data_IF_313731528574
#
_entry.id   IF_313731528574
#
_cell.length_a   1.000
_cell.length_b   1.000
_cell.length_c   1.000
_cell.angle_alpha   90.00
_cell.angle_beta   90.00
_cell.angle_gamma   90.00
#
_symmetry.space_group_name_H-M   'P 1'
#
loop_
_entity.id
_entity.type
_entity.pdbx_description
1 polymer ?
2 non-polymer ?
3 water ?
#
# COMPACT_ATOMS: atom_id res chain seq x y z
N UNK A 66 -12.35 -18.76 4.87
CA UNK A 66 -12.42 -17.78 5.99
C UNK A 66 -13.28 -16.60 5.55
N UNK A 67 -13.47 -15.64 6.44
CA UNK A 67 -12.90 -14.27 6.38
C UNK A 67 -11.86 -14.15 7.49
N UNK A 68 -10.94 -13.20 7.42
CA UNK A 68 -10.03 -12.95 8.56
C UNK A 68 -10.96 -12.44 9.65
N UNK A 69 -10.97 -12.97 10.87
CA UNK A 69 -11.75 -12.36 11.98
C UNK A 69 -11.09 -11.01 12.31
N UNK A 70 -11.57 -10.23 13.27
CA UNK A 70 -11.05 -8.92 13.59
C UNK A 70 -9.60 -8.95 14.02
N UNK A 71 -9.24 -9.89 14.91
CA UNK A 71 -7.89 -9.94 15.43
C UNK A 71 -6.89 -10.29 14.32
N UNK A 72 -7.23 -11.23 13.46
CA UNK A 72 -6.31 -11.59 12.39
C UNK A 72 -6.21 -10.48 11.35
N UNK A 73 -7.34 -9.83 11.03
CA UNK A 73 -7.29 -8.71 10.11
C UNK A 73 -6.35 -7.63 10.63
N UNK A 74 -6.44 -7.30 11.92
CA UNK A 74 -5.58 -6.26 12.46
C UNK A 74 -4.10 -6.63 12.31
N UNK A 75 -3.76 -7.90 12.54
CA UNK A 75 -2.37 -8.32 12.41
C UNK A 75 -1.91 -8.25 10.96
N UNK A 76 -2.69 -8.83 10.04
CA UNK A 76 -2.30 -8.83 8.63
C UNK A 76 -2.28 -7.41 8.07
N UNK A 77 -3.28 -6.59 8.42
CA UNK A 77 -3.30 -5.21 7.93
C UNK A 77 -2.10 -4.44 8.46
N UNK A 78 -1.78 -4.61 9.74
CA UNK A 78 -0.64 -3.91 10.32
C UNK A 78 0.66 -4.31 9.61
N UNK A 79 0.87 -5.61 9.40
CA UNK A 79 2.08 -6.07 8.73
C UNK A 79 2.14 -5.53 7.30
N UNK A 80 1.00 -5.51 6.61
CA UNK A 80 0.98 -5.02 5.23
C UNK A 80 1.33 -3.55 5.18
N UNK A 81 0.65 -2.73 5.99
CA UNK A 81 0.83 -1.29 5.89
C UNK A 81 2.15 -0.84 6.51
N UNK A 82 2.57 -1.47 7.61
CA UNK A 82 3.85 -1.10 8.21
C UNK A 82 4.98 -1.28 7.20
N UNK A 83 4.97 -2.40 6.47
CA UNK A 83 6.02 -2.68 5.49
C UNK A 83 5.94 -1.71 4.32
N UNK A 84 4.72 -1.39 3.85
CA UNK A 84 4.57 -0.41 2.79
C UNK A 84 5.12 0.94 3.21
N UNK A 85 4.86 1.35 4.45
CA UNK A 85 5.42 2.61 4.94
C UNK A 85 6.94 2.57 4.90
N UNK A 86 7.52 1.50 5.44
CA UNK A 86 8.97 1.37 5.44
C UNK A 86 9.54 1.44 4.03
N UNK A 87 8.89 0.75 3.09
CA UNK A 87 9.40 0.73 1.72
C UNK A 87 9.26 2.08 1.04
N UNK A 88 8.12 2.77 1.23
CA UNK A 88 7.97 4.09 0.64
C UNK A 88 8.98 5.07 1.23
N UNK A 89 9.25 4.98 2.53
CA UNK A 89 10.35 5.75 3.10
C UNK A 89 11.67 5.38 2.44
N UNK A 90 11.94 4.08 2.30
CA UNK A 90 13.17 3.66 1.62
C UNK A 90 13.28 4.32 0.25
N UNK A 91 12.21 4.27 -0.54
CA UNK A 91 12.28 4.79 -1.91
C UNK A 91 12.44 6.30 -1.94
N UNK A 92 11.71 7.02 -1.08
CA UNK A 92 11.73 8.48 -1.15
C UNK A 92 12.97 9.08 -0.48
N UNK A 93 13.56 8.41 0.50
CA UNK A 93 14.74 8.94 1.23
C UNK A 93 15.92 8.75 0.26
N UNK A 94 15.93 7.70 -0.57
CA UNK A 94 16.98 7.46 -1.60
C UNK A 94 16.81 8.53 -2.68
N UNK A 95 15.60 8.83 -3.14
CA UNK A 95 15.30 9.86 -4.17
C UNK A 95 15.49 11.25 -3.54
N UNK A 96 16.71 11.63 -3.17
CA UNK A 96 17.03 12.93 -2.49
C UNK A 96 16.83 14.10 -3.47
N UNK A 97 16.86 13.83 -4.79
CA UNK A 97 16.75 14.87 -5.85
C UNK A 97 15.28 15.26 -6.07
N UNK A 98 14.31 14.51 -5.51
CA UNK A 98 12.87 14.77 -5.70
C UNK A 98 12.39 15.56 -4.49
N UNK A 99 12.11 16.86 -4.66
CA UNK A 99 11.75 17.75 -3.53
C UNK A 99 10.23 17.73 -3.36
N UNK A 100 9.77 18.12 -2.17
CA UNK A 100 8.32 18.19 -1.90
C UNK A 100 7.77 16.80 -1.60
N UNK A 101 8.61 15.76 -1.47
CA UNK A 101 8.08 14.46 -1.12
C UNK A 101 8.09 14.28 0.39
N UNK A 102 7.15 13.49 0.88
CA UNK A 102 7.11 13.18 2.30
C UNK A 102 6.22 11.96 2.51
N UNK A 103 6.57 11.17 3.51
CA UNK A 103 5.77 10.03 3.92
C UNK A 103 5.33 10.26 5.35
N UNK A 104 4.04 10.08 5.61
CA UNK A 104 3.47 10.20 6.94
C UNK A 104 2.62 8.97 7.22
N UNK A 105 2.59 8.55 8.49
CA UNK A 105 1.94 7.29 8.83
C UNK A 105 1.47 7.36 10.28
N UNK A 106 0.16 7.37 10.48
CA UNK A 106 -0.39 7.28 11.81
C UNK A 106 -1.87 6.95 11.70
N UNK A 107 -2.42 6.39 12.78
CA UNK A 107 -3.83 6.05 12.84
C UNK A 107 -4.26 5.13 11.70
N UNK A 108 -3.33 4.29 11.23
CA UNK A 108 -3.65 3.38 10.15
C UNK A 108 -3.75 4.01 8.79
N UNK A 109 -3.26 5.25 8.64
CA UNK A 109 -3.32 5.97 7.37
C UNK A 109 -1.90 6.27 6.92
N UNK A 110 -1.54 5.71 5.76
CA UNK A 110 -0.24 5.96 5.14
C UNK A 110 -0.42 6.99 4.04
N UNK A 111 0.30 8.10 4.15
CA UNK A 111 0.29 9.19 3.17
C UNK A 111 1.64 9.22 2.47
N UNK A 112 1.61 9.22 1.14
CA UNK A 112 2.80 9.36 0.33
C UNK A 112 2.55 10.57 -0.57
N UNK A 113 3.10 11.72 -0.17
CA UNK A 113 3.01 12.93 -0.96
C UNK A 113 4.21 12.98 -1.88
N UNK A 114 3.97 12.90 -3.19
CA UNK A 114 5.04 12.86 -4.18
C UNK A 114 5.21 14.19 -4.90
N UNK A 115 4.68 15.27 -4.34
CA UNK A 115 4.90 16.60 -4.87
C UNK A 115 3.66 17.14 -5.57
N UNK A 116 3.80 18.38 -6.05
CA UNK A 116 2.67 19.07 -6.66
C UNK A 116 2.29 18.53 -8.02
N UNK A 117 3.25 17.94 -8.75
CA UNK A 117 2.95 17.40 -10.07
C UNK A 117 2.36 16.00 -9.99
N UNK A 118 2.89 15.16 -9.11
CA UNK A 118 2.52 13.75 -9.10
C UNK A 118 1.41 13.44 -8.12
N UNK A 119 1.13 14.32 -7.17
CA UNK A 119 0.01 14.11 -6.28
C UNK A 119 0.36 13.27 -5.06
N UNK A 120 -0.70 12.87 -4.35
CA UNK A 120 -0.58 12.20 -3.07
C UNK A 120 -1.37 10.91 -3.07
N UNK A 121 -0.71 9.83 -2.63
CA UNK A 121 -1.37 8.56 -2.41
C UNK A 121 -1.81 8.49 -0.95
N UNK A 122 -2.99 7.90 -0.72
CA UNK A 122 -3.43 7.57 0.63
C UNK A 122 -3.79 6.09 0.66
N UNK A 123 -3.23 5.36 1.60
CA UNK A 123 -3.50 3.94 1.79
C UNK A 123 -3.84 3.75 3.26
N UNK A 124 -5.04 3.25 3.57
CA UNK A 124 -5.45 3.24 4.96
C UNK A 124 -6.24 2.00 5.35
N UNK A 125 -6.03 1.59 6.59
CA UNK A 125 -6.90 0.63 7.25
C UNK A 125 -8.28 1.22 7.38
N UNK A 126 -9.31 0.42 7.07
CA UNK A 126 -10.71 0.75 7.31
C UNK A 126 -11.31 -0.40 8.12
N UNK A 127 -11.19 -0.30 9.45
CA UNK A 127 -11.50 -1.45 10.31
C UNK A 127 -12.91 -1.96 10.18
N UNK A 128 -13.96 -1.13 10.19
CA UNK A 128 -15.32 -1.69 10.15
C UNK A 128 -15.56 -2.59 8.95
N UNK A 129 -14.90 -2.32 7.84
CA UNK A 129 -15.04 -3.10 6.62
C UNK A 129 -14.00 -4.20 6.50
N UNK A 130 -13.03 -4.27 7.41
CA UNK A 130 -11.92 -5.21 7.31
C UNK A 130 -11.27 -5.13 5.93
N UNK A 131 -10.98 -3.91 5.50
CA UNK A 131 -10.38 -3.66 4.20
C UNK A 131 -9.19 -2.71 4.33
N UNK A 132 -8.42 -2.63 3.26
CA UNK A 132 -7.45 -1.56 3.04
C UNK A 132 -7.98 -0.72 1.88
N UNK A 133 -8.06 0.58 2.10
CA UNK A 133 -8.55 1.49 1.08
C UNK A 133 -7.36 2.23 0.47
N UNK A 134 -7.45 2.49 -0.83
CA UNK A 134 -6.41 3.18 -1.57
C UNK A 134 -7.03 4.32 -2.36
N UNK A 135 -6.34 5.46 -2.36
CA UNK A 135 -6.64 6.54 -3.29
C UNK A 135 -5.34 6.87 -4.02
N UNK A 136 -5.36 6.76 -5.36
CA UNK A 136 -4.21 7.07 -6.20
C UNK A 136 -4.48 8.36 -6.98
N UNK A 137 -3.51 9.25 -7.10
CA UNK A 137 -3.74 10.48 -7.88
C UNK A 137 -4.08 10.23 -9.34
N UNK A 138 -3.73 9.06 -9.89
CA UNK A 138 -4.01 8.79 -11.31
C UNK A 138 -5.12 7.80 -11.53
N UNK A 139 -5.29 6.79 -10.66
CA UNK A 139 -6.28 5.75 -10.89
C UNK A 139 -7.45 5.79 -9.91
N UNK A 140 -7.46 6.72 -8.96
CA UNK A 140 -8.61 6.93 -8.12
C UNK A 140 -8.73 5.96 -6.96
N UNK A 141 -9.96 5.75 -6.48
CA UNK A 141 -10.15 5.01 -5.23
C UNK A 141 -10.44 3.54 -5.42
N UNK A 142 -9.97 2.71 -4.49
CA UNK A 142 -10.24 1.28 -4.50
C UNK A 142 -10.34 0.78 -3.07
N UNK A 143 -11.15 -0.25 -2.87
CA UNK A 143 -11.25 -0.95 -1.59
C UNK A 143 -10.78 -2.39 -1.79
N UNK A 144 -9.86 -2.83 -0.93
CA UNK A 144 -9.22 -4.13 -1.06
C UNK A 144 -9.63 -5.05 0.08
N UNK A 145 -9.95 -6.30 -0.27
CA UNK A 145 -10.21 -7.37 0.68
C UNK A 145 -9.00 -8.32 0.70
N UNK A 146 -8.79 -8.98 1.83
CA UNK A 146 -7.70 -9.92 1.95
C UNK A 146 -8.15 -11.33 1.59
N UNK A 147 -7.32 -12.04 0.84
CA UNK A 147 -7.54 -13.45 0.52
C UNK A 147 -6.29 -14.22 0.92
N UNK A 148 -6.47 -15.33 1.62
CA UNK A 148 -5.35 -16.09 2.10
C UNK A 148 -5.39 -16.34 3.59
N UNK A 149 -4.23 -16.54 4.18
CA UNK A 149 -4.11 -16.86 5.60
C UNK A 149 -3.03 -15.96 6.19
N UNK A 150 -2.87 -16.04 7.52
CA UNK A 150 -1.78 -15.32 8.16
C UNK A 150 -0.43 -15.76 7.61
N UNK A 151 -0.34 -16.98 7.08
CA UNK A 151 0.90 -17.45 6.48
C UNK A 151 1.20 -16.75 5.15
N UNK A 152 0.18 -16.48 4.34
CA UNK A 152 0.41 -15.85 3.04
C UNK A 152 -0.92 -15.44 2.43
N UNK A 153 -0.92 -14.31 1.72
CA UNK A 153 -2.12 -13.86 1.05
C UNK A 153 -1.86 -12.56 0.32
N UNK A 154 -2.93 -12.00 -0.23
CA UNK A 154 -2.84 -10.74 -0.95
C UNK A 154 -4.12 -9.96 -0.77
N UNK A 155 -4.08 -8.69 -1.21
CA UNK A 155 -5.19 -7.76 -1.11
C UNK A 155 -5.73 -7.52 -2.51
N UNK A 156 -7.03 -7.80 -2.70
CA UNK A 156 -7.66 -7.78 -4.02
C UNK A 156 -8.86 -6.84 -4.04
N UNK A 157 -9.06 -6.23 -5.20
CA UNK A 157 -10.14 -5.26 -5.45
C UNK A 157 -11.11 -5.85 -6.45
N UNK A 158 -12.41 -5.65 -6.19
CA UNK A 158 -13.44 -6.40 -6.90
C UNK A 158 -13.49 -6.10 -8.39
N UNK A 159 -12.96 -4.95 -8.83
CA UNK A 159 -13.03 -4.56 -10.23
C UNK A 159 -11.64 -4.46 -10.87
N UNK A 160 -10.69 -5.22 -10.36
CA UNK A 160 -9.38 -5.30 -10.99
C UNK A 160 -8.78 -6.67 -10.72
N UNK A 161 -7.95 -7.14 -11.65
CA UNK A 161 -7.22 -8.36 -11.44
C UNK A 161 -5.93 -8.22 -10.68
N UNK A 162 -5.48 -6.99 -10.48
CA UNK A 162 -4.18 -6.71 -9.88
C UNK A 162 -4.32 -6.52 -8.39
N UNK A 163 -3.36 -7.04 -7.64
CA UNK A 163 -3.32 -6.82 -6.20
C UNK A 163 -2.93 -5.37 -5.91
N UNK A 164 -3.10 -4.97 -4.66
CA UNK A 164 -2.67 -3.64 -4.23
C UNK A 164 -1.21 -3.40 -4.63
N UNK A 165 -0.34 -4.36 -4.34
CA UNK A 165 1.09 -4.17 -4.60
C UNK A 165 1.39 -4.13 -6.09
N UNK A 166 0.64 -4.89 -6.90
CA UNK A 166 0.84 -4.83 -8.35
C UNK A 166 0.44 -3.46 -8.90
N UNK A 167 -0.62 -2.87 -8.36
CA UNK A 167 -1.00 -1.52 -8.79
C UNK A 167 0.12 -0.53 -8.49
N UNK A 168 0.68 -0.59 -7.28
CA UNK A 168 1.77 0.30 -6.93
C UNK A 168 2.99 0.03 -7.81
N UNK A 169 3.25 -1.24 -8.11
CA UNK A 169 4.37 -1.58 -9.00
C UNK A 169 4.15 -1.00 -10.38
N UNK A 170 2.90 -0.86 -10.81
CA UNK A 170 2.64 -0.30 -12.12
C UNK A 170 2.80 1.22 -12.11
N UNK A 171 2.38 1.88 -11.05
CA UNK A 171 2.28 3.34 -11.07
C UNK A 171 3.51 4.05 -10.52
N UNK A 172 4.24 3.43 -9.61
CA UNK A 172 5.30 4.15 -8.88
C UNK A 172 6.60 4.21 -9.67
N UNK A 173 7.03 3.14 -10.38
CA UNK A 173 8.34 3.23 -11.07
C UNK A 173 8.48 4.43 -11.99
N UNK A 174 7.43 4.79 -12.73
CA UNK A 174 7.51 5.92 -13.63
C UNK A 174 7.67 7.25 -12.93
N UNK A 175 7.28 7.32 -11.66
CA UNK A 175 7.46 8.55 -10.89
C UNK A 175 8.86 8.59 -10.29
N UNK A 176 9.27 7.52 -9.63
CA UNK A 176 10.59 7.44 -9.00
C UNK A 176 11.57 6.78 -9.97
N UNK A 177 11.83 7.49 -11.06
CA UNK A 177 12.73 6.99 -12.09
C UNK A 177 14.13 6.76 -11.55
N UNK A 178 14.47 7.33 -10.39
CA UNK A 178 15.79 7.20 -9.82
C UNK A 178 16.01 5.87 -9.13
N UNK A 179 14.97 5.07 -8.93
CA UNK A 179 15.03 3.92 -8.05
C UNK A 179 14.70 2.63 -8.78
N UNK A 180 15.27 1.54 -8.30
CA UNK A 180 14.86 0.19 -8.68
C UNK A 180 13.73 -0.21 -7.74
N UNK A 181 12.52 -0.34 -8.29
CA UNK A 181 11.30 -0.48 -7.50
C UNK A 181 10.78 -1.90 -7.62
N UNK A 182 10.46 -2.52 -6.48
CA UNK A 182 9.87 -3.87 -6.47
C UNK A 182 9.00 -4.01 -5.23
N UNK A 183 7.71 -3.66 -5.38
CA UNK A 183 6.76 -3.83 -4.30
C UNK A 183 6.39 -5.28 -4.04
N UNK A 184 6.75 -6.19 -4.93
CA UNK A 184 6.34 -7.59 -4.82
C UNK A 184 7.20 -8.37 -3.83
N UNK A 185 8.21 -7.74 -3.23
CA UNK A 185 9.02 -8.39 -2.22
C UNK A 185 8.51 -8.12 -0.81
N UNK A 186 7.38 -7.44 -0.67
CA UNK A 186 6.86 -7.05 0.62
C UNK A 186 5.83 -8.04 1.12
N UNK A 187 5.50 -8.01 2.41
CA UNK A 187 4.56 -8.99 2.97
C UNK A 187 3.15 -8.83 2.41
N UNK A 188 2.49 -9.98 2.25
CA UNK A 188 1.06 -10.07 1.92
C UNK A 188 0.74 -9.54 0.51
N UNK A 189 1.50 -10.03 -0.47
CA UNK A 189 1.12 -9.91 -1.89
C UNK A 189 1.32 -11.24 -2.61
N UNK A 190 1.29 -12.35 -1.87
CA UNK A 190 1.47 -13.67 -2.45
C UNK A 190 0.33 -14.02 -3.38
X LIG B 1 -17.36 -3.25 -1.05
X LIG B 1 -17.85 -2.58 -2.25
X LIG B 1 -15.99 -2.84 -0.78
X LIG B 1 -18.22 -2.91 0.08
X LIG B 1 -17.39 -4.70 -1.27
#
# INVERSE_FOLDING_TARGET
MFAGRLMVRSIVGRACLATMGRWSKPQAHASQVILPSTPAIAAVAIQCEEFTANRRLFSSQIETESTLDGATYERVCSDTLDALCDYFEELTENASELQGTDVAYSDGVLTVNLGGQHGTYVINRQTPNKQIWLSSPTSGPKRYDFVGTVAAGRWIYKHSGQSLHELLQQEIPGILKSQSVDFLRLPYCS
SO4 S O1 O2 O3 O4
#
